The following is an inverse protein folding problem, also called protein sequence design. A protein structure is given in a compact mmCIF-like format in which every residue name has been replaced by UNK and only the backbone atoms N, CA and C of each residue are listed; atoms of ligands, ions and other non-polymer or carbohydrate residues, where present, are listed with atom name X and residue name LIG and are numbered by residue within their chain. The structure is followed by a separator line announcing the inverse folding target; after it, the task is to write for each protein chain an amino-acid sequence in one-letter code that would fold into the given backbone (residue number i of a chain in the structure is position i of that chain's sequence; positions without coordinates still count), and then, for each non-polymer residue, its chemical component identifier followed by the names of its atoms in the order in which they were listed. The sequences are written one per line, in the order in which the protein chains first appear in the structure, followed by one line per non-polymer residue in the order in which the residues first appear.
data_IF_076562927395
#
_entry.id   IF_076562927395
#
_cell.length_a   1.000
_cell.length_b   1.000
_cell.length_c   1.000
_cell.angle_alpha   90.00
_cell.angle_beta   90.00
_cell.angle_gamma   90.00
#
_symmetry.space_group_name_H-M   'P 1'
#
loop_
_entity.id
_entity.type
_entity.pdbx_description
1 polymer ?
#
# COMPACT_ATOMS: atom_id res chain seq x y z
N UNK A 1 2.76 42.59 2.74
CA UNK A 1 2.39 41.16 3.30
C UNK A 1 3.63 40.53 3.74
N UNK A 2 2.97 39.09 4.19
CA UNK A 2 3.82 38.47 4.55
C UNK A 2 4.47 37.75 3.66
N UNK A 3 5.80 36.99 3.34
CA UNK A 3 6.40 36.64 2.46
C UNK A 3 5.85 34.88 2.38
N UNK A 4 5.32 34.40 3.88
CA UNK A 4 4.96 32.93 3.77
C UNK A 4 3.99 33.41 4.90
N UNK A 5 3.08 32.12 5.04
CA UNK A 5 1.65 32.27 5.88
C UNK A 5 1.60 30.39 5.72
N UNK A 6 1.40 30.00 6.84
CA UNK A 6 1.16 28.80 7.09
C UNK A 6 -0.64 28.65 8.03
N UNK A 7 -0.82 27.53 7.46
CA UNK A 7 -2.45 27.53 8.03
C UNK A 7 -2.37 26.18 8.57
N UNK A 8 -2.38 25.77 9.82
CA UNK A 8 -2.30 24.18 10.35
C UNK A 8 -3.83 23.43 10.20
N UNK A 9 -3.83 22.50 9.02
CA UNK A 9 -4.75 21.93 8.88
C UNK A 9 -5.03 20.18 9.33
N UNK A 10 -5.47 20.05 10.79
CA UNK A 10 -5.71 19.08 11.27
C UNK A 10 -4.85 19.21 12.56
N UNK A 11 -5.00 17.72 13.50
CA UNK A 11 -4.14 17.44 14.78
C UNK A 11 -4.61 16.68 15.56
N UNK A 12 -3.71 15.84 16.24
CA UNK A 12 -4.75 14.66 16.86
C UNK A 12 -4.49 13.12 15.88
N UNK A 13 -5.55 12.33 16.43
CA UNK A 13 -5.78 10.86 15.99
C UNK A 13 -6.05 10.66 14.62
N UNK A 14 -6.34 11.83 13.48
CA UNK A 14 -6.75 11.60 12.30
C UNK A 14 -5.55 11.89 11.47
N UNK A 15 -4.52 12.56 11.57
CA UNK A 15 -3.70 12.91 11.30
C UNK A 15 -3.02 14.48 10.87
N UNK A 16 -2.07 14.80 10.89
CA UNK A 16 -1.60 16.07 10.94
C UNK A 16 -1.78 16.75 9.25
N UNK A 17 -1.48 18.38 9.40
CA UNK A 17 -1.45 18.71 8.14
C UNK A 17 -1.04 20.24 7.86
N UNK A 18 -0.59 20.59 6.83
CA UNK A 18 -0.81 22.10 7.02
C UNK A 18 -1.14 22.41 4.90
N UNK A 19 -1.44 24.48 4.92
CA UNK A 19 -1.16 25.01 3.86
C UNK A 19 -0.09 26.02 3.99
N UNK A 20 0.55 26.08 3.17
CA UNK A 20 1.72 26.65 3.29
C UNK A 20 1.30 27.90 1.95
N UNK A 21 1.44 29.14 2.45
CA UNK A 21 0.86 30.11 0.89
C UNK A 21 2.55 31.13 1.12
N UNK A 22 2.51 31.99 -0.50
CA UNK A 22 3.12 32.43 -0.47
C UNK A 22 2.92 33.27 -1.46
N UNK A 23 3.55 34.79 -2.11
CA UNK A 23 2.96 35.63 -2.96
C UNK A 23 2.73 34.84 -4.54
N UNK A 24 3.44 33.41 -4.56
CA UNK A 24 3.46 32.86 -6.00
C UNK A 24 1.98 31.76 -5.97
N UNK A 25 1.44 31.16 -4.96
CA UNK A 25 0.48 30.71 -4.49
C UNK A 25 0.42 29.63 -3.13
N UNK A 26 -0.30 28.32 -3.67
CA UNK A 26 -0.72 27.63 -2.02
C UNK A 26 -0.22 26.05 -2.82
N UNK A 27 0.36 25.51 -1.22
CA UNK A 27 0.42 24.03 -1.09
C UNK A 27 -0.43 23.93 0.05
N UNK A 28 -0.78 22.07 -0.40
CA UNK A 28 -1.68 21.60 1.13
C UNK A 28 -0.50 20.95 0.90
N UNK A 29 -0.53 20.12 2.54
CA UNK A 29 0.52 18.66 2.87
C UNK A 29 -0.45 18.35 3.69
N UNK A 30 -0.61 16.83 3.91
CA UNK A 30 -1.50 16.16 4.86
C UNK A 30 -0.78 14.80 5.42
N UNK A 31 -0.56 14.53 5.98
CA UNK A 31 -0.45 13.18 6.35
C UNK A 31 -1.60 12.73 7.44
N UNK A 32 -1.54 11.16 7.41
CA UNK A 32 -2.62 10.22 7.79
C UNK A 32 -1.71 10.17 8.91
N UNK A 33 -2.70 9.68 10.08
CA UNK A 33 -1.60 9.28 11.49
C UNK A 33 -1.27 7.39 11.28
N UNK A 34 -2.18 6.71 10.71
CA UNK A 34 -1.84 5.55 10.00
C UNK A 34 -0.20 5.40 9.27
N UNK A 35 0.16 6.83 8.32
CA UNK A 35 1.15 6.70 7.80
C UNK A 35 2.78 6.75 8.59
N UNK A 36 2.56 7.86 9.43
CA UNK A 36 3.69 8.54 10.25
C UNK A 36 3.83 6.85 11.76
N UNK A 37 2.78 6.03 11.93
CA UNK A 37 2.99 4.75 12.67
C UNK A 37 3.34 3.86 12.17
N UNK A 38 3.10 3.71 10.75
CA UNK A 38 3.48 2.15 10.03
C UNK A 38 5.33 2.82 9.30
N UNK A 39 5.44 4.27 8.44
CA UNK A 39 6.70 4.37 7.90
C UNK A 39 7.95 5.54 9.15
N UNK A 40 8.41 4.84 9.61
CA UNK A 40 9.45 5.39 11.08
C UNK A 40 9.61 7.17 10.04
N UNK A 41 10.32 6.73 8.89
CA UNK A 41 11.11 8.14 8.10
C UNK A 41 9.80 9.02 7.96
N UNK A 42 8.71 8.62 7.77
CA UNK A 42 7.89 9.57 7.32
C UNK A 42 7.45 10.13 8.63
N UNK A 43 6.98 9.91 9.39
CA UNK A 43 7.07 10.56 11.13
C UNK A 43 8.14 11.06 11.53
N UNK A 44 9.41 10.96 11.15
CA UNK A 44 10.38 11.63 11.86
C UNK A 44 10.51 12.75 10.53
N UNK A 45 10.13 12.98 9.10
CA UNK A 45 9.86 13.61 8.55
C UNK A 45 8.77 14.73 8.96
N UNK A 46 7.03 14.00 9.42
CA UNK A 46 6.75 15.17 9.57
C UNK A 46 6.60 16.24 10.61
N UNK A 47 7.05 15.48 11.65
CA UNK A 47 7.83 16.15 12.52
C UNK A 47 9.02 17.04 12.29
N UNK A 48 9.74 17.25 11.56
CA UNK A 48 10.79 17.95 11.18
C UNK A 48 10.01 19.00 10.28
N UNK A 49 9.17 18.62 9.79
CA UNK A 49 8.82 19.87 8.15
C UNK A 49 7.86 20.75 9.62
N UNK A 50 6.86 20.30 10.35
CA UNK A 50 6.09 20.80 11.17
C UNK A 50 6.68 21.78 12.08
N UNK A 51 8.15 21.48 12.48
CA UNK A 51 9.25 22.78 13.25
C UNK A 51 9.74 23.60 12.25
N UNK A 52 9.84 23.45 11.49
CA UNK A 52 10.76 24.34 10.15
C UNK A 52 9.32 24.61 9.67
N UNK A 53 8.32 24.64 9.10
CA UNK A 53 7.22 25.75 8.74
C UNK A 53 7.01 26.62 9.78
N UNK A 54 6.74 26.30 10.87
CA UNK A 54 6.41 27.10 12.40
C UNK A 54 7.62 27.70 12.14
N UNK A 55 8.71 27.62 12.21
CA UNK A 55 9.95 28.37 12.40
C UNK A 55 10.39 29.56 10.81
N UNK A 56 9.75 29.03 9.75
CA UNK A 56 9.91 29.96 8.92
C UNK A 56 8.73 31.26 8.94
N UNK A 57 7.22 31.00 9.58
CA UNK A 57 6.39 31.58 9.42
C UNK A 57 6.35 32.72 10.79
N UNK A 58 7.06 32.02 12.28
CA UNK A 58 7.80 32.81 12.99
C UNK A 58 9.03 33.73 12.24
N UNK A 59 9.75 33.65 11.63
CA UNK A 59 10.59 34.52 10.61
C UNK A 59 10.09 35.60 9.88
N UNK A 60 9.36 34.99 9.12
CA UNK A 60 8.26 36.10 8.45
C UNK A 60 7.43 37.13 9.04
N UNK A 61 6.97 36.43 10.25
CA UNK A 61 6.25 37.67 11.07
C UNK A 61 7.19 38.47 12.31
N UNK A 62 8.41 37.61 12.35
CA UNK A 62 9.73 39.10 12.77
C UNK A 62 9.50 40.12 12.23
N UNK A 63 9.22 40.21 10.79
CA UNK A 63 9.74 41.03 9.64
C UNK A 63 10.81 40.38 8.41
N UNK A 64 11.47 39.16 8.52
CA UNK A 64 12.29 38.63 7.82
C UNK A 64 11.48 39.00 5.98
N UNK A 65 12.19 39.39 5.44
CA UNK A 65 11.98 39.30 3.70
C UNK A 65 12.81 39.31 2.62
N UNK A 66 13.08 39.31 1.53
CA UNK A 66 13.97 39.13 0.67
C UNK A 66 15.05 38.24 0.86
N UNK A 67 16.20 38.58 0.85
CA UNK A 67 17.42 38.02 0.72
C UNK A 67 17.58 37.15 2.35
N UNK A 68 16.97 37.52 3.30
CA UNK A 68 17.14 37.32 4.93
C UNK A 68 16.53 36.09 4.69
N UNK A 69 14.79 36.36 4.52
CA UNK A 69 13.92 35.26 4.38
C UNK A 69 14.52 33.86 3.58
N UNK A 70 15.10 34.36 2.06
CA UNK A 70 15.62 33.26 1.06
C UNK A 70 16.62 32.42 1.74
N UNK A 71 17.69 32.89 2.71
CA UNK A 71 18.65 32.33 3.54
C UNK A 71 17.91 31.17 4.56
N UNK A 72 17.02 32.06 5.38
CA UNK A 72 16.67 30.97 6.46
C UNK A 72 15.81 29.92 5.90
N UNK A 73 14.96 30.20 4.55
CA UNK A 73 14.57 29.43 3.82
C UNK A 73 15.30 27.89 3.44
N UNK A 74 16.53 28.19 3.03
CA UNK A 74 17.36 27.37 2.40
C UNK A 74 18.35 26.99 3.44
N UNK A 75 18.27 27.57 4.48
CA UNK A 75 19.02 26.63 5.97
C UNK A 75 18.26 25.84 6.35
N UNK A 76 17.12 25.86 5.96
CA UNK A 76 15.92 25.07 6.81
C UNK A 76 16.06 23.77 5.92
N UNK A 77 16.02 23.80 4.15
CA UNK A 77 15.20 22.99 3.50
C UNK A 77 17.52 22.17 3.43
N UNK A 78 17.92 22.42 3.72
CA UNK A 78 19.31 21.97 3.73
C UNK A 78 19.15 20.74 5.41
N UNK A 79 18.84 21.55 6.19
CA UNK A 79 18.51 20.45 7.22
C UNK A 79 17.63 18.98 7.01
N UNK A 80 16.77 19.44 6.10
CA UNK A 80 15.55 18.70 5.85
C UNK A 80 15.64 17.97 4.78
N UNK A 81 16.38 17.68 3.85
CA UNK A 81 16.88 16.87 2.69
C UNK A 81 17.45 15.81 3.00
N UNK A 82 18.17 15.41 4.05
CA UNK A 82 18.51 14.10 4.69
C UNK A 82 17.65 12.97 4.40
N UNK A 83 16.58 13.49 5.58
CA UNK A 83 15.00 12.97 6.29
C UNK A 83 14.33 12.92 5.13
N UNK A 84 13.90 14.02 4.67
CA UNK A 84 13.19 13.70 2.94
C UNK A 84 13.43 12.75 1.95
N UNK A 85 14.81 12.39 1.70
CA UNK A 85 15.67 11.76 0.89
C UNK A 85 15.28 10.13 1.85
N UNK A 86 15.52 10.00 2.65
CA UNK A 86 15.59 8.99 3.49
C UNK A 86 13.91 8.64 3.73
N UNK A 87 12.60 8.90 3.89
CA UNK A 87 11.33 9.20 3.86
C UNK A 87 10.83 8.32 2.18
N UNK A 88 12.17 9.09 1.37
CA UNK A 88 11.57 8.55 -0.34
C UNK A 88 12.12 7.54 -0.47
N UNK A 89 13.58 7.07 -0.24
CA UNK A 89 14.21 5.74 -0.12
C UNK A 89 13.31 4.68 0.36
N UNK A 90 13.01 5.00 1.38
CA UNK A 90 12.20 3.81 2.54
C UNK A 90 10.61 3.27 1.69
N UNK A 91 10.12 4.88 1.34
CA UNK A 91 8.94 4.39 0.58
C UNK A 91 9.25 3.64 -0.65
N UNK A 92 10.24 3.74 -1.21
CA UNK A 92 10.49 3.34 -2.43
C UNK A 92 10.73 1.51 -2.07
N UNK A 93 11.35 1.79 -1.23
CA UNK A 93 12.08 0.70 -0.93
C UNK A 93 11.05 -1.06 -0.81
N UNK A 94 10.08 0.43 0.53
CA UNK A 94 8.63 -0.80 0.64
C UNK A 94 7.81 -1.23 -0.65
N UNK A 95 7.77 -0.09 -1.52
CA UNK A 95 6.94 -0.42 -2.45
C UNK A 95 7.48 -1.55 -3.89
N UNK A 96 8.68 -1.14 -3.67
CA UNK A 96 9.66 -2.70 -4.32
C UNK A 96 9.48 -3.91 -3.52
N UNK A 97 9.78 -4.02 -2.54
CA UNK A 97 9.36 -5.70 -1.78
C UNK A 97 7.87 -5.50 -1.66
N UNK A 98 7.09 -5.14 -1.61
CA UNK A 98 5.58 -5.27 -2.03
C UNK A 98 5.26 -5.72 -3.25
N UNK A 99 5.89 -4.62 -4.28
CA UNK A 99 5.35 -5.19 -5.59
C UNK A 99 5.96 -6.40 -5.76
N UNK A 100 7.50 -7.07 -5.46
CA UNK A 100 7.84 -8.52 -5.03
C UNK A 100 7.03 -9.75 -4.68
N UNK A 101 6.31 -8.65 -3.73
CA UNK A 101 5.40 -9.75 -2.79
C UNK A 101 4.10 -10.12 -3.47
N UNK A 102 3.95 -9.47 -4.42
CA UNK A 102 2.53 -9.43 -4.95
C UNK A 102 2.75 -10.61 -6.05
N UNK A 103 4.10 -10.58 -7.11
CA UNK A 103 4.79 -11.73 -7.69
C UNK A 103 4.33 -12.48 -7.33
N UNK A 104 5.15 -12.81 -5.95
CA UNK A 104 5.45 -13.95 -5.23
C UNK A 104 3.88 -14.85 -4.75
N UNK A 105 2.71 -13.41 -4.34
CA UNK A 105 1.58 -14.01 -4.26
C UNK A 105 0.88 -14.88 -5.43
N UNK A 106 0.84 -14.36 -6.03
CA UNK A 106 0.05 -15.01 -7.25
C UNK A 106 0.58 -16.07 -8.38
N UNK A 107 2.12 -16.67 -8.02
CA UNK A 107 3.01 -16.98 -8.67
C UNK A 107 3.16 -18.18 -8.08
N UNK A 108 2.27 -19.36 -8.49
CA UNK A 108 2.34 -20.96 -8.07
C UNK A 108 3.51 -21.56 -8.62
N UNK A 109 3.88 -22.53 -8.23
CA UNK A 109 4.90 -23.42 -8.92
C UNK A 109 4.34 -24.20 -9.98
N UNK A 110 4.36 -23.98 -11.11
CA UNK A 110 4.14 -24.68 -12.28
C UNK A 110 4.78 -26.27 -12.52
N UNK A 111 5.74 -26.56 -11.93
CA UNK A 111 6.10 -27.68 -11.79
C UNK A 111 5.65 -28.57 -10.27
N UNK A 112 4.86 -27.52 -9.58
CA UNK A 112 4.11 -28.76 -8.88
C UNK A 112 2.53 -28.70 -8.85
N UNK A 113 2.12 -29.95 -8.06
CA UNK A 113 0.66 -30.70 -8.94
C UNK A 113 -0.06 -29.01 -8.19
N UNK A 114 -1.00 -29.23 -9.20
CA UNK A 114 -1.77 -29.86 -10.21
C UNK A 114 -0.53 -29.70 -11.56
N UNK A 115 0.13 -30.33 -12.44
CA UNK A 115 0.78 -30.39 -13.36
C UNK A 115 0.48 -30.46 -14.65
N UNK A 116 0.99 -29.63 -15.26
CA UNK A 116 0.52 -28.78 -16.57
C UNK A 116 -0.28 -29.76 -17.72
N UNK A 117 -0.57 -30.96 -17.56
CA UNK A 117 -1.79 -31.51 -18.49
C UNK A 117 -2.81 -31.87 -17.55
N UNK A 118 -2.67 -31.61 -16.53
CA UNK A 118 -4.31 -31.83 -15.37
C UNK A 118 -4.70 -29.98 -15.11
N UNK A 119 -3.51 -29.45 -15.10
CA UNK A 119 -4.29 -27.77 -15.54
C UNK A 119 -4.71 -27.49 -16.53
N UNK A 120 -4.00 -27.93 -18.09
CA UNK A 120 -4.78 -27.92 -18.98
C UNK A 120 -6.18 -28.42 -19.07
N UNK A 121 -6.65 -29.50 -18.78
CA UNK A 121 -7.41 -30.01 -18.61
C UNK A 121 -8.83 -29.43 -17.43
N UNK A 122 -8.47 -29.36 -16.36
CA UNK A 122 -9.27 -28.18 -15.51
C UNK A 122 -9.86 -26.84 -15.96
N UNK A 123 -8.89 -26.43 -17.18
CA UNK A 123 -9.19 -25.45 -17.66
C UNK A 123 -10.56 -25.76 -18.85
N UNK A 124 -9.87 -26.70 -19.23
CA UNK A 124 -10.91 -27.04 -20.86
C UNK A 124 -12.27 -27.61 -20.45
N UNK A 125 -12.69 -28.39 -19.34
CA UNK A 125 -13.13 -28.89 -17.94
C UNK A 125 -14.32 -27.35 -17.62
N UNK A 126 -13.49 -26.55 -16.87
CA UNK A 126 -13.78 -25.05 -16.63
C UNK A 126 -14.71 -24.32 -17.84
N UNK A 127 -13.80 -24.29 -19.03
CA UNK A 127 -14.73 -23.59 -20.14
C UNK A 127 -15.79 -24.58 -20.74
N UNK A 128 -16.31 -25.71 -20.22
CA UNK A 128 -17.00 -26.67 -21.07
C UNK A 128 -18.83 -25.77 -19.86
N UNK A 129 -18.30 -25.16 -19.19
CA UNK A 129 -19.60 -24.42 -18.19
C UNK A 129 -20.22 -23.28 -19.01
N UNK A 130 -21.28 -23.10 -18.52
CA UNK A 130 -22.07 -21.71 -18.81
C UNK A 130 -21.42 -20.57 -17.66
N UNK A 131 -22.08 -19.55 -18.71
CA UNK A 131 -21.30 -18.45 -17.73
C UNK A 131 -21.42 -18.48 -15.91
N UNK A 132 -23.26 -18.47 -15.81
CA UNK A 132 -22.92 -18.49 -14.27
C UNK A 132 -22.54 -19.54 -13.46
N UNK A 133 -22.39 -20.46 -14.25
CA UNK A 133 -21.66 -21.84 -13.46
C UNK A 133 -20.39 -21.56 -13.22
N UNK A 134 -19.96 -21.10 -14.39
CA UNK A 134 -18.67 -20.38 -14.09
C UNK A 134 -18.17 -19.26 -13.07
N UNK A 135 -19.30 -18.55 -13.10
CA UNK A 135 -18.89 -17.22 -11.66
C UNK A 135 -18.79 -18.21 -10.27
N UNK A 136 -19.99 -19.05 -10.08
CA UNK A 136 -19.83 -19.90 -9.17
C UNK A 136 -18.45 -21.22 -8.84
N UNK A 137 -18.25 -21.38 -10.00
CA UNK A 137 -17.06 -22.28 -9.62
C UNK A 137 -15.67 -21.68 -9.54
N UNK A 138 -15.44 -20.53 -9.76
CA UNK A 138 -14.34 -19.39 -9.44
C UNK A 138 -14.48 -18.94 -8.09
N UNK A 139 -15.46 -18.79 -7.34
CA UNK A 139 -15.99 -18.40 -6.09
C UNK A 139 -15.57 -19.44 -5.52
N UNK A 140 -15.95 -20.66 -6.03
CA UNK A 140 -15.91 -21.83 -4.83
C UNK A 140 -13.94 -22.78 -5.61
N UNK A 141 -13.62 -22.24 -6.46
CA UNK A 141 -12.31 -22.64 -6.36
C UNK A 141 -11.39 -23.50 -5.56
N UNK A 142 -11.05 -24.61 -5.75
CA UNK A 142 -9.81 -25.08 -4.92
C UNK A 142 -8.61 -24.66 -5.34
N UNK A 143 -7.19 -25.12 -4.77
CA UNK A 143 -6.15 -24.61 -5.30
C UNK A 143 -6.31 -25.69 -6.21
N UNK A 144 -6.17 -26.52 -7.13
CA UNK A 144 -6.11 -26.77 -8.96
C UNK A 144 -6.47 -25.99 -9.57
N UNK A 145 -8.51 -25.95 -9.64
CA UNK A 145 -9.17 -25.22 -10.16
C UNK A 145 -8.17 -23.70 -10.85
N UNK A 146 -8.17 -22.81 -9.30
CA UNK A 146 -7.35 -21.80 -9.47
C UNK A 146 -6.09 -21.40 -9.97
N UNK A 147 -5.31 -22.23 -9.47
CA UNK A 147 -3.99 -22.02 -10.25
C UNK A 147 -4.06 -22.53 -11.85
N UNK A 148 -5.18 -23.34 -12.43
CA UNK A 148 -5.33 -23.41 -13.65
C UNK A 148 -6.04 -22.53 -14.55
N UNK A 149 -6.77 -22.03 -13.38
CA UNK A 149 -7.89 -20.61 -14.39
C UNK A 149 -6.76 -19.51 -14.08
N UNK A 150 -6.02 -19.02 -12.99
CA UNK A 150 -4.56 -18.47 -13.49
C UNK A 150 -3.98 -18.41 -14.43
N UNK A 151 -3.38 -19.32 -14.81
CA UNK A 151 -2.74 -19.64 -15.96
C UNK A 151 -3.31 -19.52 -17.30
N UNK A 152 -4.60 -19.34 -17.59
CA UNK A 152 -5.15 -19.11 -18.52
C UNK A 152 -5.93 -17.46 -18.56
N UNK A 153 -5.91 -17.04 -17.58
CA UNK A 153 -6.52 -15.56 -17.62
C UNK A 153 -7.51 -14.61 -17.55
N UNK A 154 -8.00 -13.57 -16.84
CA UNK A 154 -9.32 -13.23 -17.80
C UNK A 154 -9.95 -13.52 -18.69
N UNK A 155 -9.34 -12.56 -19.88
CA UNK A 155 -9.85 -13.53 -21.21
C UNK A 155 -10.17 -14.30 -21.62
N UNK A 156 -9.78 -16.17 -21.09
CA UNK A 156 -10.46 -17.34 -21.20
C UNK A 156 -11.70 -17.16 -20.21
N UNK A 157 -11.71 -16.76 -18.91
CA UNK A 157 -12.80 -17.06 -18.53
C UNK A 157 -13.91 -16.10 -18.58
N UNK A 158 -14.01 -15.26 -19.58
CA UNK A 158 -15.01 -13.87 -19.99
C UNK A 158 -15.29 -13.67 -19.09
N UNK A 159 -15.10 -13.19 -18.14
CA UNK A 159 -16.16 -12.21 -16.96
C UNK A 159 -15.77 -11.18 -16.68
N UNK A 160 -16.24 -10.20 -16.59
CA UNK A 160 -16.18 -8.81 -16.11
C UNK A 160 -14.69 -8.50 -15.23
N UNK A 161 -14.32 -7.65 -15.15
CA UNK A 161 -12.67 -7.42 -14.33
C UNK A 161 -12.99 -7.23 -12.53
N UNK A 162 -14.25 -7.21 -12.16
CA UNK A 162 -14.29 -7.01 -10.47
C UNK A 162 -15.27 -8.29 -10.33
N UNK A 163 -15.49 -9.26 -10.76
CA UNK A 163 -14.99 -10.82 -10.46
C UNK A 163 -13.93 -11.42 -10.79
N UNK A 164 -13.29 -10.95 -11.62
CA UNK A 164 -12.22 -11.79 -11.57
C UNK A 164 -11.25 -11.48 -10.34
N UNK A 165 -11.23 -9.64 -10.21
CA UNK A 165 -10.60 -9.30 -8.95
C UNK A 165 -10.64 -9.94 -8.14
N UNK A 166 -12.21 -10.36 -7.57
CA UNK A 166 -12.12 -11.14 -6.54
C UNK A 166 -12.15 -12.52 -6.25
N UNK A 167 -12.04 -13.36 -7.70
CA UNK A 167 -11.46 -14.27 -8.08
C UNK A 167 -9.96 -14.66 -7.52
N UNK A 168 -8.95 -13.38 -8.19
CA UNK A 168 -7.44 -13.31 -7.63
C UNK A 168 -7.30 -13.09 -6.33
N UNK A 169 -8.19 -12.39 -5.54
CA UNK A 169 -7.93 -12.82 -3.95
C UNK A 169 -8.16 -13.77 -3.29
N UNK A 170 -9.30 -14.59 -3.91
CA UNK A 170 -9.55 -15.97 -3.41
C UNK A 170 -8.60 -16.94 -3.84
N UNK A 171 -7.82 -16.75 -4.95
CA UNK A 171 -6.74 -17.66 -5.54
C UNK A 171 -5.39 -17.08 -5.15
N UNK A 172 -5.07 -15.91 -4.80
CA UNK A 172 -4.27 -15.58 -3.74
C UNK A 172 -4.16 -16.10 -2.30
N UNK A 173 -5.40 -16.30 -1.15
CA UNK A 173 -5.53 -16.70 -0.60
C UNK A 173 -5.54 -18.28 -0.51
N UNK A 174 -5.52 -19.44 -1.36
CA UNK A 174 -5.38 -20.47 -1.56
C UNK A 174 -3.97 -20.70 -1.93
N UNK A 175 -3.03 -20.19 -3.03
CA UNK A 175 -1.51 -19.99 -3.02
C UNK A 175 -0.89 -19.58 -1.57
N UNK A 176 -1.17 -19.06 -0.93
CA UNK A 176 -0.66 -18.93 0.43
C UNK A 176 -0.96 -19.75 1.33
N UNK A 177 -2.01 -20.35 1.37
CA UNK A 177 -2.31 -21.35 2.22
C UNK A 177 -1.32 -22.99 2.15
N UNK A 178 -1.04 -22.77 0.61
CA UNK A 178 -0.13 -24.17 -0.07
C UNK A 178 0.89 -23.54 0.25
N UNK A 179 1.90 -22.49 0.24
CA UNK A 179 3.12 -22.43 0.37
C UNK A 179 3.62 -22.41 1.50
N UNK A 180 3.11 -21.33 2.46
CA UNK A 180 3.38 -21.56 3.95
C UNK A 180 2.80 -22.30 4.68
N UNK A 181 2.29 -23.78 4.49
CA UNK A 181 1.71 -25.31 4.83
C UNK A 181 0.64 -24.38 5.88
N UNK A 182 0.07 -23.37 5.65
CA UNK A 182 -0.51 -22.96 7.06
C UNK A 182 -1.58 -24.30 7.34
N UNK A 183 -2.21 -24.95 6.83
CA UNK A 183 -3.34 -25.99 7.17
C UNK A 183 -2.22 -26.34 8.83
N UNK A 184 -1.06 -26.50 8.91
CA UNK A 184 -0.44 -27.67 9.41
C UNK A 184 -0.95 -26.81 10.92
N UNK A 185 -1.17 -25.51 11.10
CA UNK A 185 -1.45 -24.80 12.20
C UNK A 185 -2.65 -24.38 12.50
N UNK A 186 -3.77 -25.08 11.60
CA UNK A 186 -5.23 -25.07 12.37
C UNK A 186 -6.36 -26.37 12.36
N UNK A 187 -6.05 -26.83 13.48
CA UNK A 187 -7.23 -27.91 14.26
C UNK A 187 -8.39 -27.49 14.36
N UNK A 188 -9.30 -29.07 13.93
CA UNK A 188 -10.29 -28.65 14.46
C UNK A 188 -10.75 -29.09 16.08
N UNK A 189 -11.79 -28.25 16.41
CA UNK A 189 -11.79 -28.21 17.67
C UNK A 189 -12.56 -29.12 17.94
N UNK A 190 -12.32 -29.79 19.15
CA UNK A 190 -13.67 -30.86 19.81
C UNK A 190 -15.02 -30.10 20.04
N UNK A 191 -15.88 -30.62 19.37
CA UNK A 191 -17.09 -30.05 20.16
C UNK A 191 -18.02 -31.14 21.51
N UNK A 192 -19.31 -30.53 21.94
CA UNK A 192 -19.47 -31.80 23.00
C UNK A 192 -20.05 -33.08 21.99
N UNK A 193 -20.63 -32.76 20.64
CA UNK A 193 -20.98 -34.08 19.69
C UNK A 193 -20.08 -34.71 19.16
N UNK A 194 -18.63 -33.87 18.74
CA UNK A 194 -17.18 -34.40 18.63
C UNK A 194 -16.17 -34.63 19.31
N UNK A 195 -15.93 -34.99 20.09
CA UNK A 195 -14.49 -35.39 21.27
C UNK A 195 -13.80 -35.38 21.21
N UNK A 196 -13.17 -35.59 19.18
CA UNK A 196 -12.13 -36.65 19.10
C UNK A 196 -12.11 -35.89 17.60
N UNK A 197 -12.50 -34.68 17.13
CA UNK A 197 -12.41 -33.74 15.83
C UNK A 197 -10.93 -34.02 15.28
N UNK A 198 -10.61 -34.49 14.20
CA UNK A 198 -9.17 -34.86 13.73
C UNK A 198 -9.54 -34.01 12.42
N UNK A 199 -8.41 -33.32 12.03
CA UNK A 199 -8.07 -33.16 10.63
C UNK A 199 -8.26 -31.23 10.77
N UNK A 200 -8.23 -31.34 9.44
CA UNK A 200 -7.65 -29.45 9.45
C UNK A 200 -8.76 -28.49 9.40
N UNK A 201 -8.96 -27.65 10.23
CA UNK A 201 -10.22 -26.60 10.16
C UNK A 201 -10.09 -25.35 8.78
N UNK A 202 -10.53 -26.39 7.56
CA UNK A 202 -10.46 -25.64 6.24
C UNK A 202 -10.79 -23.97 6.23
N UNK A 203 -11.88 -24.07 7.17
CA UNK A 203 -12.63 -22.54 6.84
C UNK A 203 -11.45 -21.64 7.89
N UNK A 204 -10.93 -22.10 9.33
CA UNK A 204 -10.18 -21.59 9.96
C UNK A 204 -8.93 -20.72 9.20
N UNK A 205 -8.35 -21.63 8.50
CA UNK A 205 -7.26 -21.64 7.38
C UNK A 205 -7.63 -20.31 6.65
N UNK A 206 -8.88 -21.10 5.98
CA UNK A 206 -9.05 -19.83 4.77
C UNK A 206 -9.63 -18.38 5.03
N UNK A 207 -10.05 -18.59 6.51
CA UNK A 207 -10.46 -17.19 7.39
C UNK A 207 -9.04 -16.26 7.57
N UNK A 208 -7.72 -17.16 8.05
CA UNK A 208 -6.64 -16.40 8.47
C UNK A 208 -6.16 -15.78 6.62
N UNK A 209 -6.42 -16.93 6.08
CA UNK A 209 -5.34 -16.48 4.52
C UNK A 209 -6.28 -15.06 3.83
N UNK A 210 -7.62 -14.96 3.79
CA UNK A 210 -7.74 -14.13 3.43
C UNK A 210 -7.95 -12.53 4.73
N UNK A 211 -7.75 -12.75 5.76
CA UNK A 211 -6.93 -11.92 6.35
C UNK A 211 -5.71 -11.03 5.85
N UNK A 212 -5.22 -12.05 5.80
CA UNK A 212 -3.20 -12.25 5.09
C UNK A 212 -3.54 -11.21 3.53
N UNK A 213 -4.57 -11.23 2.70
CA UNK A 213 -4.70 -10.74 2.02
C UNK A 213 -5.28 -9.53 1.79
N UNK A 214 -6.29 -9.53 2.58
CA UNK A 214 -6.61 -8.00 3.30
C UNK A 214 -5.66 -7.11 3.97
N UNK A 215 -4.56 -7.57 4.76
CA UNK A 215 -3.45 -6.79 5.18
C UNK A 215 -2.60 -6.13 4.67
N UNK A 216 -2.42 -7.50 2.98
CA UNK A 216 -1.75 -7.07 1.63
C UNK A 216 -2.65 -6.22 0.96
N UNK A 217 -4.07 -5.66 0.88
CA UNK A 217 -4.10 -4.29 0.30
C UNK A 217 -4.47 -3.26 1.07
N UNK A 218 -4.29 -3.66 2.32
CA UNK A 218 -4.08 -2.33 3.23
C UNK A 218 -2.83 -1.58 3.13
N UNK A 219 -2.10 -2.70 3.05
CA UNK A 219 -1.08 -2.05 2.77
C UNK A 219 -0.53 -0.96 1.60
N UNK A 220 -1.02 -1.78 0.24
CA UNK A 220 -1.10 -1.45 -0.75
C UNK A 220 -1.52 -0.27 -0.93
N UNK A 221 -2.53 0.36 -0.08
CA UNK A 221 -3.20 1.92 -0.10
C UNK A 221 -2.68 2.59 0.78
N UNK A 222 -1.75 2.30 2.18
CA UNK A 222 -1.07 3.18 2.66
C UNK A 222 0.20 3.54 2.00
N UNK A 223 0.74 2.57 1.12
CA UNK A 223 2.02 3.15 0.61
C UNK A 223 1.78 4.01 -1.05
N UNK A 224 0.28 3.77 -1.20
CA UNK A 224 -0.16 4.72 -2.28
C UNK A 224 -0.68 6.56 -1.55
N UNK A 225 -0.71 6.19 -0.66
CA UNK A 225 -0.94 7.42 0.37
C UNK A 225 0.50 8.04 0.46
N UNK A 226 1.38 6.97 1.24
CA UNK A 226 2.89 7.59 1.28
C UNK A 226 3.39 8.54 0.32
N UNK A 227 3.19 8.03 -0.82
CA UNK A 227 3.67 8.56 -2.39
C UNK A 227 3.22 9.55 -2.58
N UNK A 228 1.72 9.84 -2.37
CA UNK A 228 0.89 11.05 -2.51
C UNK A 228 1.64 12.18 -1.76
N UNK A 229 1.58 12.00 -0.27
CA UNK A 229 2.17 12.92 1.11
C UNK A 229 3.40 12.83 0.43
N UNK A 230 4.76 12.41 0.32
CA UNK A 230 6.04 12.93 -0.29
C UNK A 230 5.58 13.65 -1.52
N UNK A 231 5.18 13.55 -2.34
CA UNK A 231 4.82 14.10 -3.59
C UNK A 231 3.82 15.58 -3.06
N UNK A 232 3.26 15.85 -2.38
CA UNK A 232 2.75 17.10 -1.61
C UNK A 232 3.87 17.88 -1.23
N UNK A 233 4.32 16.74 0.09
CA UNK A 233 5.72 17.26 0.43
C UNK A 233 6.61 18.64 -0.62
N UNK A 234 6.81 17.74 -1.90
CA UNK A 234 8.03 18.09 -2.38
C UNK A 234 7.45 19.30 -3.27
N UNK A 235 6.36 19.07 -3.26
CA UNK A 235 5.49 20.54 -4.03
C UNK A 235 5.30 21.63 -3.16
N UNK A 236 5.25 21.66 -1.92
CA UNK A 236 4.97 22.33 -0.93
C UNK A 236 6.55 23.20 -0.81
N UNK A 237 7.72 21.83 -0.87
CA UNK A 237 8.78 22.69 -0.68
C UNK A 237 9.62 23.49 -1.76
N UNK A 238 8.88 22.98 -3.16
CA UNK A 238 9.00 23.91 -4.35
C UNK A 238 8.59 25.10 -4.56
N UNK A 239 7.08 25.18 -4.22
CA UNK A 239 6.90 26.73 -3.61
C UNK A 239 7.46 27.95 -2.49
N UNK A 240 8.01 27.01 -1.44
CA UNK A 240 8.29 28.16 -0.69
C UNK A 240 10.13 28.38 -1.05
N UNK A 241 10.51 27.17 -1.44
CA UNK A 241 11.74 27.36 -2.22
C UNK A 241 12.37 28.24 -3.27
N UNK A 242 10.98 27.97 -3.95
CA UNK A 242 11.34 28.47 -5.66
C UNK A 242 12.58 27.63 -6.38
N UNK A 243 12.59 26.36 -5.64
CA UNK A 243 13.43 25.52 -6.87
C UNK A 243 13.00 24.42 -7.17
N UNK A 244 13.80 24.43 -8.45
CA UNK A 244 12.73 22.80 -8.92
C UNK A 244 12.81 22.03 -8.12
N UNK A 245 12.32 20.57 -8.62
CA UNK A 245 12.10 19.20 -8.14
C UNK A 245 13.79 18.75 -8.10
N UNK A 246 14.31 19.06 -9.09
CA UNK A 246 15.80 18.34 -9.47
C UNK A 246 16.47 18.79 -7.92
N UNK A 247 16.33 20.48 -7.65
CA UNK A 247 16.95 20.54 -6.86
C UNK A 247 17.08 20.23 -5.08
N UNK A 248 15.74 19.61 -5.20
CA UNK A 248 14.87 19.40 -3.63
C UNK A 248 15.28 17.80 -3.50
N UNK A 249 15.38 17.10 -4.94
CA UNK A 249 15.62 15.92 -5.13
C UNK A 249 16.39 15.23 -5.01
N UNK A 250 17.85 15.69 -5.73
CA UNK A 250 19.27 15.56 -6.21
C UNK A 250 20.35 16.37 -5.46
#
# INVERSE_FOLDING_TARGET
MPEFELTITGGGEAGSGFIASTPKGKASVYCIAALSAEFREIGALEKLLSSTMNHLQGRSLDGYTGKAFAFEVENQLTQMLPTLSAAISSAQEQNTKHATRRIQMLTFNMEAQPNQFMRAELRSWFMSHDMPNRIRLLNSADYALAVSVLEGGNVLAGIDDQLWNHFLDHAAALIFIKKVALDNGFRLKPTEENLTALGTDHRAVMDAANEAVKRYHAETELLKLAEVYLQSVVRALMLITNKSFDEIVF
#
